data_IF_042777547070
#
_entry.id   IF_042777547070
#
_cell.length_a   1.000
_cell.length_b   1.000
_cell.length_c   1.000
_cell.angle_alpha   90.00
_cell.angle_beta   90.00
_cell.angle_gamma   90.00
#
_symmetry.space_group_name_H-M   'P 1'
#
loop_
_entity.id
_entity.type
_entity.pdbx_description
1 polymer ?
#
# COMPACT_ATOMS: atom_id res chain seq x y z
N UNK A 1 13.36 -27.82 -13.33
CA UNK A 1 12.50 -28.94 -13.22
C UNK A 1 11.54 -29.01 -14.53
N UNK A 2 12.00 -29.14 -16.07
CA UNK A 2 10.96 -29.36 -17.33
C UNK A 2 9.94 -30.84 -16.90
N UNK A 3 10.77 -31.11 -16.95
CA UNK A 3 9.35 -32.66 -16.65
C UNK A 3 8.76 -33.00 -15.50
N UNK A 4 8.42 -32.03 -14.78
CA UNK A 4 7.64 -32.23 -13.84
C UNK A 4 5.95 -32.74 -14.28
N UNK A 5 5.72 -30.99 -15.01
CA UNK A 5 4.17 -30.75 -15.27
C UNK A 5 3.95 -32.05 -15.82
N UNK A 6 4.97 -32.43 -17.03
CA UNK A 6 4.43 -33.73 -18.20
C UNK A 6 4.07 -35.15 -17.44
N UNK A 7 5.35 -35.33 -16.32
CA UNK A 7 4.63 -36.45 -15.64
C UNK A 7 3.25 -36.50 -15.08
N UNK A 8 3.37 -35.46 -14.08
CA UNK A 8 2.26 -35.14 -13.46
C UNK A 8 0.91 -35.08 -14.53
N UNK A 9 0.92 -34.64 -15.39
CA UNK A 9 -0.29 -35.13 -16.80
C UNK A 9 -0.42 -36.10 -16.61
N UNK A 10 0.58 -37.04 -16.79
CA UNK A 10 0.41 -38.51 -17.51
C UNK A 10 -0.23 -39.48 -16.40
N UNK A 11 0.25 -38.76 -15.17
CA UNK A 11 -0.79 -39.93 -13.63
C UNK A 11 -1.71 -39.17 -13.90
N UNK A 12 -1.75 -37.95 -13.77
CA UNK A 12 -3.71 -37.26 -14.01
C UNK A 12 -4.06 -37.90 -14.66
N UNK A 13 -4.01 -38.36 -16.64
CA UNK A 13 -5.09 -38.44 -16.85
C UNK A 13 -5.13 -39.86 -17.23
N UNK A 14 -4.05 -40.64 -16.72
CA UNK A 14 -4.30 -42.41 -16.65
C UNK A 14 -4.65 -43.40 -15.80
N UNK A 15 -4.45 -42.70 -13.96
CA UNK A 15 -4.24 -42.82 -13.15
C UNK A 15 -5.45 -42.55 -12.10
N UNK A 16 -5.45 -40.88 -12.23
CA UNK A 16 -6.31 -40.02 -10.86
C UNK A 16 -7.49 -39.54 -11.25
N UNK A 17 -7.25 -39.03 -12.02
CA UNK A 17 -8.38 -37.89 -12.91
C UNK A 17 -9.90 -38.59 -12.64
N UNK A 18 -9.90 -39.96 -12.31
CA UNK A 18 -11.44 -40.95 -12.08
C UNK A 18 -11.38 -41.55 -10.24
N UNK A 19 -10.77 -40.82 -9.71
CA UNK A 19 -10.15 -41.65 -8.09
C UNK A 19 -10.63 -40.46 -7.63
N UNK A 20 -10.72 -40.53 -6.11
CA UNK A 20 -11.47 -40.05 -4.84
C UNK A 20 -10.01 -39.18 -4.74
N UNK A 21 -9.66 -37.94 -5.18
CA UNK A 21 -8.37 -37.68 -5.14
C UNK A 21 -8.19 -35.90 -5.12
N UNK A 22 -7.81 -35.28 -4.00
CA UNK A 22 -7.67 -33.96 -4.55
C UNK A 22 -6.47 -33.12 -4.64
N UNK A 23 -6.10 -32.90 -5.90
CA UNK A 23 -4.74 -32.48 -6.54
C UNK A 23 -4.50 -30.94 -5.98
N UNK A 24 -3.63 -30.70 -5.11
CA UNK A 24 -3.46 -29.42 -4.75
C UNK A 24 -1.91 -28.69 -5.03
N UNK A 25 -1.48 -27.69 -6.45
CA UNK A 25 -0.08 -27.41 -6.76
C UNK A 25 -0.02 -25.81 -5.55
N UNK A 26 0.74 -25.73 -5.76
CA UNK A 26 1.15 -24.36 -4.55
C UNK A 26 3.16 -24.22 -5.04
N UNK A 27 2.71 -22.93 -5.13
CA UNK A 27 4.42 -22.53 -5.87
C UNK A 27 4.46 -20.92 -5.36
N UNK A 28 5.76 -20.32 -5.23
CA UNK A 28 5.68 -19.38 -4.92
C UNK A 28 6.02 -18.14 -6.49
N UNK A 29 6.83 -19.07 -7.50
CA UNK A 29 6.78 -18.34 -8.57
C UNK A 29 5.90 -18.19 -9.53
N UNK A 30 4.86 -17.16 -9.08
CA UNK A 30 3.67 -16.56 -10.45
C UNK A 30 4.44 -17.01 -11.58
N UNK A 31 5.69 -16.69 -12.54
CA UNK A 31 5.66 -17.00 -13.99
C UNK A 31 5.76 -18.22 -13.98
N UNK A 32 6.37 -19.08 -13.25
CA UNK A 32 6.05 -20.88 -13.49
C UNK A 32 5.18 -21.11 -13.25
N UNK A 33 3.83 -20.88 -12.39
CA UNK A 33 2.71 -21.28 -12.15
C UNK A 33 1.70 -20.59 -13.76
N UNK A 34 2.12 -19.71 -14.01
CA UNK A 34 0.98 -19.13 -15.09
C UNK A 34 1.56 -19.64 -16.39
N UNK A 35 3.16 -19.83 -16.55
CA UNK A 35 3.87 -20.09 -17.95
C UNK A 35 3.48 -21.76 -17.88
N UNK A 36 3.98 -22.59 -16.78
CA UNK A 36 4.25 -23.96 -16.54
C UNK A 36 3.14 -24.57 -16.04
N UNK A 37 1.40 -24.24 -15.95
CA UNK A 37 0.87 -25.03 -15.06
C UNK A 37 -0.49 -24.40 -16.12
N UNK A 38 -0.69 -22.95 -16.55
CA UNK A 38 -1.77 -22.36 -16.81
C UNK A 38 -1.89 -21.65 -18.29
N UNK A 39 -0.73 -21.60 -18.53
CA UNK A 39 -0.67 -21.35 -19.90
C UNK A 39 -1.19 -22.37 -21.17
N UNK A 40 -1.98 -22.22 -21.97
CA UNK A 40 -2.62 -23.03 -22.97
C UNK A 40 -1.93 -23.83 -23.88
N UNK A 41 -0.15 -23.70 -24.08
CA UNK A 41 0.67 -24.65 -23.85
C UNK A 41 1.16 -25.66 -22.83
N UNK A 42 0.74 -25.39 -21.62
CA UNK A 42 0.89 -25.97 -20.67
C UNK A 42 0.34 -27.60 -20.33
N UNK A 43 1.31 -28.65 -19.93
CA UNK A 43 0.54 -29.90 -19.94
C UNK A 43 -0.64 -30.43 -18.94
N UNK A 44 -0.73 -28.93 -18.11
CA UNK A 44 -1.40 -28.84 -17.17
C UNK A 44 -2.92 -28.12 -17.82
N UNK A 45 -3.10 -27.77 -18.55
CA UNK A 45 -3.92 -26.56 -19.25
C UNK A 45 -5.29 -27.11 -19.29
N UNK A 46 -6.62 -26.71 -18.38
CA UNK A 46 -7.80 -27.23 -18.86
C UNK A 46 -8.19 -28.55 -17.72
N UNK A 47 -6.83 -28.38 -16.78
CA UNK A 47 -7.11 -29.47 -15.30
C UNK A 47 -7.28 -28.13 -14.55
N UNK A 48 -7.04 -27.46 -13.96
CA UNK A 48 -7.14 -26.39 -12.81
C UNK A 48 -8.51 -26.73 -12.64
N UNK A 49 -9.52 -27.03 -11.87
CA UNK A 49 -10.93 -26.96 -11.37
C UNK A 49 -11.54 -25.64 -10.64
N UNK A 50 -9.71 -24.99 -9.94
CA UNK A 50 -9.84 -23.69 -8.84
C UNK A 50 -8.59 -22.98 -8.99
N UNK A 51 -8.61 -22.11 -8.97
CA UNK A 51 -6.98 -21.01 -8.84
C UNK A 51 -7.30 -20.47 -7.64
N UNK A 52 -6.09 -20.33 -6.83
CA UNK A 52 -6.23 -19.21 -5.69
C UNK A 52 -4.94 -18.39 -5.55
N UNK A 53 -4.81 -17.44 -6.32
CA UNK A 53 -3.60 -16.34 -6.11
C UNK A 53 -4.04 -15.85 -4.57
N UNK A 54 -3.36 -16.39 -3.65
CA UNK A 54 -2.79 -15.67 -2.23
C UNK A 54 -2.32 -14.35 -2.48
N UNK A 55 -3.27 -13.52 -1.58
CA UNK A 55 -2.06 -11.99 -1.65
C UNK A 55 -1.74 -11.59 0.03
N UNK A 56 -1.30 -11.04 -0.13
CA UNK A 56 -0.99 -10.20 1.22
C UNK A 56 -2.09 -9.82 2.09
N UNK A 57 -2.38 -10.19 3.55
CA UNK A 57 -3.42 -10.38 4.25
C UNK A 57 -3.69 -8.90 4.05
N UNK A 58 -4.90 -8.20 3.97
CA UNK A 58 -5.22 -6.68 4.02
C UNK A 58 -5.29 -6.23 5.28
N UNK A 59 -5.83 -5.34 5.73
CA UNK A 59 -5.09 -4.25 7.05
C UNK A 59 -6.11 -4.70 8.02
N UNK A 60 -7.44 -5.12 7.46
CA UNK A 60 -8.78 -5.64 8.56
C UNK A 60 -8.04 -6.94 8.60
N UNK A 61 -7.23 -7.55 8.74
CA UNK A 61 -7.54 -8.82 8.64
C UNK A 61 -6.12 -8.82 10.11
N UNK A 62 -4.77 -8.22 9.70
CA UNK A 62 -3.56 -7.55 10.51
C UNK A 62 -4.39 -7.12 11.62
N UNK A 63 -4.88 -6.65 11.46
CA UNK A 63 -5.54 -5.68 13.29
C UNK A 63 -6.23 -6.93 13.99
N UNK A 64 -6.82 -7.67 13.06
CA UNK A 64 -7.61 -8.56 14.18
C UNK A 64 -6.38 -10.05 14.46
N UNK A 65 -4.99 -9.84 14.00
CA UNK A 65 -3.81 -10.86 14.59
C UNK A 65 -3.18 -9.76 16.14
N UNK A 66 -3.38 -8.66 16.15
CA UNK A 66 -3.09 -7.52 17.28
C UNK A 66 -4.09 -7.28 18.01
N UNK A 67 -4.98 -7.73 18.76
CA UNK A 67 -5.85 -7.02 19.52
C UNK A 67 -5.62 -6.34 20.50
N UNK A 68 -4.30 -6.07 20.95
CA UNK A 68 -3.85 -5.58 21.86
C UNK A 68 -3.25 -3.94 21.73
N UNK A 69 -2.85 -3.85 20.30
CA UNK A 69 -2.70 -2.73 19.62
C UNK A 69 -4.09 -1.87 19.04
N UNK A 70 -3.35 -0.55 19.20
CA UNK A 70 -4.59 0.30 18.95
C UNK A 70 -4.57 0.55 17.13
N UNK A 71 -5.60 0.93 16.47
CA UNK A 71 -5.46 1.21 15.13
C UNK A 71 -4.29 1.93 14.49
N UNK A 72 -3.91 2.62 15.43
CA UNK A 72 -2.56 3.86 14.80
C UNK A 72 -0.96 2.80 14.97
N UNK A 73 -0.93 1.84 15.99
CA UNK A 73 -0.17 0.85 15.73
C UNK A 73 -0.33 -0.26 15.08
N UNK A 74 -1.35 -0.81 15.11
CA UNK A 74 -1.62 -1.56 14.07
C UNK A 74 -0.78 -1.11 12.37
N UNK A 75 -1.54 0.14 12.38
CA UNK A 75 -1.35 0.89 10.81
C UNK A 75 0.49 0.95 10.79
N UNK A 76 1.16 1.34 12.17
CA UNK A 76 2.41 1.69 11.88
C UNK A 76 3.12 0.60 11.83
N UNK A 77 2.76 -0.71 12.38
CA UNK A 77 3.20 -2.17 11.98
C UNK A 77 3.13 -2.51 10.33
N UNK A 78 1.85 -2.18 9.86
CA UNK A 78 1.66 -2.71 8.31
C UNK A 78 2.37 -2.20 7.41
N UNK A 79 2.82 -0.42 7.78
CA UNK A 79 3.51 0.18 7.40
C UNK A 79 4.94 -0.37 7.29
N UNK A 80 5.56 -1.25 7.84
CA UNK A 80 6.85 -2.14 7.94
C UNK A 80 6.59 -3.54 7.27
N UNK A 81 5.75 -4.05 7.94
CA UNK A 81 5.92 -5.54 7.69
C UNK A 81 4.74 -6.05 6.56
N UNK A 82 3.31 -4.78 5.93
CA UNK A 82 2.42 -4.96 5.14
C UNK A 82 1.55 -6.42 5.84
N UNK A 83 1.14 -6.96 4.99
CA UNK A 83 0.14 -8.11 5.05
C UNK A 83 0.90 -9.72 4.94
N UNK A 84 2.07 -9.78 5.03
CA UNK A 84 3.18 -10.44 4.85
C UNK A 84 3.39 -11.45 6.29
N UNK A 85 2.26 -12.78 6.31
CA UNK A 85 2.16 -13.60 7.31
C UNK A 85 3.65 -13.99 8.09
N UNK A 86 4.57 -14.71 7.01
CA UNK A 86 5.75 -14.86 7.64
C UNK A 86 6.08 -13.68 8.30
N UNK A 87 6.07 -12.67 8.04
CA UNK A 87 6.85 -11.06 9.14
C UNK A 87 6.30 -11.15 10.00
N UNK A 88 4.92 -11.32 9.83
CA UNK A 88 3.90 -10.73 10.95
C UNK A 88 3.80 -12.10 12.38
N UNK A 89 4.03 -13.11 12.20
CA UNK A 89 3.94 -14.18 13.44
C UNK A 89 5.44 -14.05 13.73
N UNK A 90 6.88 -12.74 13.74
CA UNK A 90 7.61 -12.73 14.73
C UNK A 90 7.60 -11.99 15.58
N UNK A 91 6.22 -11.21 15.61
CA UNK A 91 5.97 -9.77 16.45
C UNK A 91 5.43 -10.74 17.44
N UNK A 92 6.26 -9.46 18.92
CA UNK A 92 6.04 -10.11 19.71
C UNK A 92 4.43 -9.05 20.30
N UNK A 93 3.50 -9.42 20.62
CA UNK A 93 2.48 -8.68 20.85
C UNK A 93 2.91 -7.62 21.91
N UNK A 94 3.18 -8.98 22.64
CA UNK A 94 3.94 -7.69 24.42
C UNK A 94 4.35 -6.44 24.54
N UNK A 95 5.57 -6.47 23.21
CA UNK A 95 5.88 -4.74 22.98
C UNK A 95 5.50 -4.12 22.35
N UNK A 96 6.24 -2.82 22.31
CA UNK A 96 5.74 -2.02 21.86
C UNK A 96 5.58 -2.07 20.26
N UNK A 97 5.37 -1.27 19.38
CA UNK A 97 5.31 -1.22 17.83
C UNK A 97 6.96 -0.97 17.50
N UNK A 98 7.52 -0.26 18.32
CA UNK A 98 9.04 0.83 18.38
C UNK A 98 10.32 -0.60 18.50
N UNK A 99 9.68 -1.25 19.46
CA UNK A 99 10.56 -2.50 20.10
C UNK A 99 10.35 -3.60 19.20
N UNK A 100 9.33 -3.79 18.68
CA UNK A 100 9.58 -4.73 17.43
C UNK A 100 10.55 -4.50 16.78
N UNK A 101 9.79 -3.23 16.06
CA UNK A 101 11.21 -3.28 14.61
C UNK A 101 12.74 -3.05 15.42
N UNK A 102 13.01 -2.72 16.52
CA UNK A 102 14.46 -2.20 16.68
C UNK A 102 14.74 -4.21 17.47
N UNK A 103 13.88 -4.92 17.78
CA UNK A 103 14.20 -6.22 18.48
C UNK A 103 14.19 -7.04 17.14
N UNK A 104 13.10 -7.33 16.49
CA UNK A 104 12.44 -8.47 15.74
C UNK A 104 12.73 -7.94 14.28
N UNK A 105 12.40 -6.99 13.85
CA UNK A 105 13.17 -6.31 12.44
C UNK A 105 14.60 -6.24 12.07
N UNK A 106 14.89 -5.12 13.11
CA UNK A 106 16.79 -4.72 12.87
C UNK A 106 17.59 -5.87 13.48
N UNK A 107 16.97 -6.67 14.78
CA UNK A 107 17.74 -7.55 15.32
C UNK A 107 18.12 -9.28 14.55
N UNK A 108 17.06 -9.49 13.44
CA UNK A 108 16.64 -10.50 12.25
C UNK A 108 18.15 -9.94 11.20
N UNK A 109 18.59 -10.79 11.73
CA UNK A 109 20.32 -10.58 10.87
C UNK A 109 19.80 -11.28 9.10
N UNK A 110 19.37 -12.60 9.17
CA UNK A 110 19.07 -12.92 7.81
C UNK A 110 18.05 -11.83 6.79
N UNK A 111 16.61 -11.32 7.96
CA UNK A 111 15.89 -10.65 7.20
C UNK A 111 16.56 -9.14 6.53
N UNK A 112 17.19 -8.52 7.44
CA UNK A 112 17.74 -6.76 6.99
C UNK A 112 18.80 -7.14 6.17
N UNK A 113 19.62 -8.77 5.79
CA UNK A 113 20.69 -8.87 4.88
C UNK A 113 20.47 -9.08 3.64
N UNK A 114 19.25 -10.06 3.28
CA UNK A 114 19.36 -10.99 2.38
C UNK A 114 17.76 -10.70 1.75
N UNK A 115 17.09 -10.16 2.65
CA UNK A 115 15.43 -10.67 2.02
C UNK A 115 15.28 -9.79 0.59
N UNK A 116 15.23 -8.76 0.17
CA UNK A 116 15.19 -7.94 -0.77
C UNK A 116 15.92 -8.75 -1.73
N UNK A 117 16.83 -8.88 -1.72
CA UNK A 117 17.82 -10.06 -2.57
C UNK A 117 17.31 -11.39 -2.67
N UNK A 118 16.78 -12.09 -1.61
CA UNK A 118 16.14 -13.28 -1.96
C UNK A 118 14.81 -13.15 -2.54
N UNK A 119 13.57 -12.51 -2.40
CA UNK A 119 12.74 -12.01 -2.99
C UNK A 119 12.85 -11.97 -4.54
N UNK A 120 13.89 -10.77 -4.64
CA UNK A 120 14.32 -10.69 -6.25
C UNK A 120 14.84 -12.19 -6.94
N UNK A 121 15.57 -12.79 -6.12
CA UNK A 121 16.31 -13.81 -7.11
C UNK A 121 15.65 -14.84 -7.05
N UNK A 122 13.95 -15.31 -6.48
CA UNK A 122 12.99 -15.54 -7.18
C UNK A 122 12.41 -15.10 -8.63
N UNK A 123 12.91 -13.81 -9.19
CA UNK A 123 12.20 -13.53 -10.54
C UNK A 123 13.09 -13.33 -11.32
N UNK A 124 14.55 -13.07 -11.22
CA UNK A 124 15.98 -12.66 -11.57
C UNK A 124 17.30 -13.14 -11.34
N UNK A 125 18.04 -13.76 -12.12
CA UNK A 125 19.47 -14.11 -12.14
C UNK A 125 20.12 -13.08 -11.60
N UNK A 126 20.31 -12.11 -12.26
CA UNK A 126 21.24 -11.00 -11.83
C UNK A 126 19.99 -9.82 -11.28
N UNK A 127 19.63 -9.67 -10.54
CA UNK A 127 18.55 -8.61 -9.74
C UNK A 127 19.44 -7.21 -9.50
N UNK A 128 20.53 -6.76 -9.68
CA UNK A 128 21.04 -5.92 -9.32
C UNK A 128 20.22 -3.94 -9.90
N UNK A 129 19.79 -4.42 -11.05
CA UNK A 129 19.13 -2.98 -11.89
C UNK A 129 18.04 -2.98 -11.39
N UNK A 130 17.29 -4.39 -11.40
CA UNK A 130 16.10 -3.91 -10.56
C UNK A 130 16.13 -3.59 -8.79
N UNK A 131 16.69 -4.13 -8.05
CA UNK A 131 16.84 -3.83 -6.79
C UNK A 131 17.39 -2.02 -6.78
N UNK A 132 18.52 -1.78 -7.70
CA UNK A 132 18.51 -0.20 -7.36
C UNK A 132 17.51 0.60 -7.57
N UNK A 133 16.43 -0.16 -8.67
CA UNK A 133 15.11 1.08 -9.12
C UNK A 133 14.11 0.76 -8.28
N UNK A 134 14.15 0.05 -7.69
CA UNK A 134 13.55 -0.28 -6.67
C UNK A 134 13.96 0.55 -5.40
N UNK A 135 14.91 0.73 -5.14
CA UNK A 135 15.90 1.25 -4.06
C UNK A 135 15.45 2.81 -4.61
N UNK A 136 15.59 3.56 -5.83
CA UNK A 136 15.23 5.06 -5.79
C UNK A 136 13.43 5.05 -5.77
N UNK A 137 12.92 4.27 -6.00
CA UNK A 137 11.54 4.67 -5.87
C UNK A 137 11.03 4.30 -4.59
N UNK A 138 11.79 3.55 -4.00
CA UNK A 138 11.42 3.64 -2.17
C UNK A 138 12.00 4.91 -1.48
N UNK A 139 12.88 5.57 -2.37
CA UNK A 139 13.43 6.79 -1.90
C UNK A 139 12.70 7.99 -2.47
N UNK A 140 11.40 8.03 -2.86
CA UNK A 140 10.63 8.82 -3.80
C UNK A 140 10.99 9.45 -4.40
N UNK A 141 11.66 8.82 -5.65
CA UNK A 141 12.24 9.16 -7.05
C UNK A 141 10.92 8.59 -7.74
N UNK A 142 10.19 9.47 -8.31
CA UNK A 142 8.57 8.96 -9.00
C UNK A 142 9.03 8.88 -10.19
N UNK A 143 9.95 9.82 -11.13
CA UNK A 143 9.87 9.69 -12.47
C UNK A 143 10.69 9.11 -13.33
N UNK A 144 10.76 8.07 -14.16
CA UNK A 144 11.90 7.43 -14.73
C UNK A 144 12.60 7.88 -15.51
N UNK A 145 12.80 9.65 -16.05
CA UNK A 145 13.81 10.61 -15.91
C UNK A 145 14.85 10.25 -14.89
N UNK A 146 14.63 11.23 -13.44
CA UNK A 146 15.14 11.02 -12.71
C UNK A 146 15.85 10.12 -11.94
N UNK A 147 15.07 9.18 -12.69
CA UNK A 147 15.77 7.08 -12.01
C UNK A 147 16.68 6.95 -12.97
N UNK A 148 16.88 7.27 -13.82
CA UNK A 148 17.52 7.30 -15.25
C UNK A 148 18.59 7.88 -15.35
N UNK A 149 18.58 9.30 -14.77
CA UNK A 149 19.67 10.28 -14.06
C UNK A 149 20.66 9.49 -13.16
N UNK A 150 19.85 9.09 -11.50
CA UNK A 150 20.49 8.65 -10.77
C UNK A 150 21.72 7.31 -10.77
N UNK A 151 21.32 6.73 -11.90
CA UNK A 151 21.43 5.68 -11.99
C UNK A 151 22.66 5.38 -12.92
N UNK A 152 22.64 6.58 -13.65
CA UNK A 152 23.35 6.39 -15.15
C UNK A 152 23.14 5.40 -16.02
N UNK A 153 21.73 5.15 -16.38
CA UNK A 153 21.25 4.45 -17.27
C UNK A 153 20.87 5.22 -18.59
N UNK A 154 20.93 4.42 -19.28
CA UNK A 154 19.54 4.71 -20.76
C UNK A 154 17.82 4.36 -20.48
N UNK A 155 17.46 5.89 -20.44
CA UNK A 155 16.28 5.81 -20.27
C UNK A 155 15.36 4.91 -20.72
N UNK A 156 15.86 4.51 -22.20
CA UNK A 156 14.46 3.07 -22.12
C UNK A 156 14.76 2.27 -21.53
N UNK A 157 16.03 1.89 -21.18
CA UNK A 157 16.75 0.55 -20.49
C UNK A 157 15.56 0.36 -18.81
N UNK A 158 15.72 1.61 -18.31
CA UNK A 158 14.49 1.76 -17.11
C UNK A 158 13.74 1.69 -17.60
N UNK A 159 13.25 2.20 -18.84
CA UNK A 159 11.17 2.25 -18.78
C UNK A 159 11.33 0.36 -19.16
N UNK A 160 12.19 -0.29 -19.34
CA UNK A 160 12.19 -1.90 -19.66
C UNK A 160 11.71 -2.35 -18.50
N UNK A 161 12.80 -1.91 -17.26
CA UNK A 161 12.96 -2.68 -16.11
C UNK A 161 11.83 -1.88 -15.12
N UNK A 162 11.29 -1.02 -15.41
CA UNK A 162 9.98 -0.58 -14.41
C UNK A 162 8.86 -1.32 -15.47
N UNK A 163 8.63 -1.59 -16.47
CA UNK A 163 7.23 -2.29 -17.10
C UNK A 163 7.45 -3.99 -16.23
N UNK A 164 8.70 -4.37 -16.51
CA UNK A 164 9.09 -5.63 -15.76
C UNK A 164 8.42 -6.14 -14.35
N UNK A 165 8.94 -4.30 -13.36
CA UNK A 165 8.84 -4.14 -11.89
C UNK A 165 7.20 -4.57 -12.05
N UNK A 166 6.27 -3.93 -12.54
CA UNK A 166 4.99 -3.40 -12.68
C UNK A 166 4.19 -4.77 -13.11
N UNK A 167 4.71 -5.36 -13.75
CA UNK A 167 3.95 -6.46 -14.55
C UNK A 167 4.16 -7.50 -13.54
N UNK A 168 5.13 -7.79 -12.72
CA UNK A 168 5.51 -8.61 -11.27
C UNK A 168 4.78 -7.99 -10.43
N UNK A 169 4.65 -6.89 -10.32
CA UNK A 169 3.30 -6.11 -9.20
C UNK A 169 4.56 -5.86 -7.60
N UNK A 170 5.66 -5.45 -8.42
CA UNK A 170 6.75 -5.07 -7.11
C UNK A 170 6.91 -3.57 -7.32
N UNK A 171 6.49 -2.92 -8.30
CA UNK A 171 5.89 -0.99 -8.51
C UNK A 171 4.69 -1.22 -8.89
N UNK A 172 4.42 -0.21 -8.26
CA UNK A 172 2.96 0.45 -9.11
C UNK A 172 3.52 1.54 -9.82
N UNK A 173 2.72 1.50 -11.40
CA UNK A 173 2.37 2.79 -11.77
C UNK A 173 1.02 3.74 -11.73
N UNK A 174 1.24 4.87 -11.17
CA UNK A 174 0.27 5.36 -10.91
C UNK A 174 -0.13 7.03 -11.74
N UNK A 175 -0.82 7.15 -11.80
CA UNK A 175 -1.09 8.19 -12.47
C UNK A 175 -2.41 9.36 -11.89
N UNK A 176 -2.43 10.33 -11.92
CA UNK A 176 -3.25 10.96 -11.09
C UNK A 176 -4.99 10.92 -11.28
N UNK A 177 -5.61 10.47 -10.73
CA UNK A 177 -6.87 10.05 -10.83
C UNK A 177 -7.73 10.49 -11.40
N UNK A 178 -7.56 12.08 -12.02
CA UNK A 178 -8.12 12.75 -12.85
C UNK A 178 -8.40 12.76 -14.06
N UNK A 179 -6.86 11.59 -14.39
CA UNK A 179 -6.66 10.79 -15.66
C UNK A 179 -7.68 9.81 -16.35
N UNK A 180 -8.31 10.13 -17.49
CA UNK A 180 -9.14 9.43 -18.08
C UNK A 180 -8.76 8.30 -18.66
N UNK A 181 -7.58 8.63 -19.52
CA UNK A 181 -6.62 7.85 -20.04
C UNK A 181 -5.42 7.49 -19.51
N UNK A 182 -5.32 6.39 -18.56
CA UNK A 182 -4.35 6.47 -17.31
C UNK A 182 -3.27 5.83 -18.68
N UNK A 183 -3.63 4.83 -19.36
CA UNK A 183 -2.76 4.25 -20.42
C UNK A 183 -1.72 5.00 -21.04
N UNK A 184 -2.33 6.24 -21.61
CA UNK A 184 -1.70 7.24 -22.68
C UNK A 184 -1.44 8.25 -21.74
N UNK A 185 -1.22 8.14 -20.06
CA UNK A 185 -0.85 9.48 -19.50
C UNK A 185 0.94 9.32 -19.16
N UNK A 186 1.63 10.85 -19.50
CA UNK A 186 3.02 11.06 -19.17
C UNK A 186 3.55 11.45 -18.03
N UNK A 187 2.33 11.12 -17.07
CA UNK A 187 2.40 12.22 -15.36
C UNK A 187 2.36 11.18 -14.72
N UNK A 188 3.52 9.72 -15.01
CA UNK A 188 2.98 9.01 -14.02
C UNK A 188 4.43 9.08 -12.90
N UNK A 189 3.79 8.44 -12.23
CA UNK A 189 4.99 7.95 -10.87
C UNK A 189 5.12 6.88 -10.30
N UNK A 190 5.90 6.35 -10.19
CA UNK A 190 6.55 4.54 -9.70
C UNK A 190 6.37 4.86 -7.65
N UNK A 191 5.37 3.98 -6.99
CA UNK A 191 5.71 3.71 -6.06
C UNK A 191 6.14 1.63 -6.01
N UNK A 192 6.68 1.80 -4.81
CA UNK A 192 6.79 0.22 -4.58
C UNK A 192 6.03 -0.21 -3.41
N UNK A 193 5.18 -1.21 -4.24
CA UNK A 193 4.16 -1.84 -3.78
C UNK A 193 3.90 -2.78 -2.44
N UNK A 194 5.45 -3.35 -1.73
CA UNK A 194 5.61 -3.74 -0.98
C UNK A 194 6.09 -2.90 0.26
N UNK A 195 5.34 -3.10 1.34
CA UNK A 195 5.60 -1.96 2.66
C UNK A 195 7.17 -2.33 3.16
N UNK A 196 7.67 -3.76 3.20
CA UNK A 196 8.67 -3.85 4.00
C UNK A 196 9.81 -3.83 2.62
N UNK A 197 9.68 -3.99 1.78
CA UNK A 197 10.57 -3.40 0.63
C UNK A 197 10.53 -1.95 0.61
N UNK A 198 9.66 -1.07 0.88
CA UNK A 198 9.80 0.51 0.71
C UNK A 198 10.64 0.79 2.14
N UNK A 199 10.13 0.22 3.95
CA UNK A 199 10.52 0.62 4.67
C UNK A 199 12.35 -0.02 4.33
N UNK A 200 12.57 -1.09 3.89
CA UNK A 200 13.81 -1.35 3.76
C UNK A 200 14.70 -0.43 3.01
N UNK A 201 14.51 -0.40 1.87
CA UNK A 201 15.34 0.49 1.10
C UNK A 201 15.27 1.96 1.38
N UNK A 202 14.41 2.50 2.04
CA UNK A 202 14.34 3.81 2.58
C UNK A 202 15.34 4.25 3.72
N UNK A 203 14.99 3.35 4.96
CA UNK A 203 16.18 3.34 5.90
C UNK A 203 16.64 1.94 6.48
N UNK A 204 16.59 0.70 6.52
CA UNK A 204 17.33 -0.31 6.69
C UNK A 204 18.85 0.13 5.83
N UNK A 205 18.61 0.09 4.45
CA UNK A 205 19.61 -0.30 3.22
C UNK A 205 21.27 0.65 3.48
N UNK A 206 20.53 2.01 3.90
CA UNK A 206 21.29 3.22 4.25
C UNK A 206 22.57 2.63 5.69
N UNK A 207 21.80 2.11 6.49
CA UNK A 207 22.22 1.76 7.56
C UNK A 207 22.40 0.18 8.29
N UNK A 208 22.67 -0.27 6.87
CA UNK A 208 23.18 -1.79 7.23
C UNK A 208 24.52 -1.79 8.08
N UNK A 209 25.66 -1.15 7.77
CA UNK A 209 26.98 -1.28 8.57
C UNK A 209 26.75 -0.68 10.08
N UNK A 210 25.57 -0.34 10.82
CA UNK A 210 25.28 -0.33 11.93
C UNK A 210 24.48 -1.17 12.82
N UNK A 211 23.45 -2.11 11.76
CA UNK A 211 22.22 -2.88 12.09
C UNK A 211 23.34 -3.75 12.17
N UNK A 212 24.82 -3.69 11.49
CA UNK A 212 25.44 -5.28 11.87
C UNK A 212 26.16 -5.21 13.16
N UNK A 213 26.72 -3.97 13.46
CA UNK A 213 27.14 -3.67 14.53
C UNK A 213 26.67 -3.64 15.81
N UNK A 214 24.65 -4.05 15.56
CA UNK A 214 24.29 -3.99 17.15
C UNK A 214 23.60 -2.58 17.33
N UNK A 215 23.57 -1.79 16.32
CA UNK A 215 23.19 -0.13 16.55
C UNK A 215 22.11 -0.03 16.53
N UNK A 216 21.44 -1.09 16.65
CA UNK A 216 19.89 -0.88 16.68
C UNK A 216 18.54 0.27 17.05
N UNK A 217 19.70 1.38 18.48
CA UNK A 217 18.98 2.27 18.94
C UNK A 217 19.36 3.32 18.36
N UNK A 218 20.65 3.81 18.09
CA UNK A 218 20.92 4.58 17.24
C UNK A 218 20.09 4.88 15.73
N UNK A 219 20.06 3.59 15.15
CA UNK A 219 19.85 3.29 13.71
C UNK A 219 17.95 4.22 13.66
N UNK A 220 17.98 3.61 14.78
CA UNK A 220 15.70 4.10 15.26
C UNK A 220 16.06 5.87 15.16
N UNK A 221 16.82 6.15 15.57
CA UNK A 221 16.85 7.54 16.22
C UNK A 221 17.05 8.69 14.95
N UNK A 222 17.68 7.64 13.86
CA UNK A 222 17.87 8.45 12.64
C UNK A 222 16.28 8.05 11.93
N UNK A 223 15.39 7.17 12.02
CA UNK A 223 14.45 6.77 11.19
C UNK A 223 13.19 7.39 11.74
N UNK A 224 13.18 7.66 13.43
CA UNK A 224 11.70 8.35 14.41
C UNK A 224 11.69 9.69 13.14
N UNK A 225 13.09 10.25 13.00
CA UNK A 225 12.68 11.70 12.24
C UNK A 225 11.64 11.75 11.18
N UNK A 226 11.77 10.47 10.40
CA UNK A 226 10.99 10.67 9.42
C UNK A 226 10.14 9.84 9.32
N UNK A 227 9.97 9.01 10.07
CA UNK A 227 8.91 7.81 10.59
C UNK A 227 7.11 7.98 10.43
N UNK A 228 6.93 9.53 11.29
CA UNK A 228 5.67 9.89 10.90
C UNK A 228 5.38 10.26 9.56
N UNK A 229 5.96 10.63 8.53
CA UNK A 229 5.93 11.26 7.21
C UNK A 229 5.54 9.51 6.78
N UNK A 230 6.85 9.24 6.64
CA UNK A 230 6.23 7.83 6.57
C UNK A 230 5.24 6.84 6.13
N UNK A 231 4.99 6.95 7.43
CA UNK A 231 3.78 5.80 7.55
C UNK A 231 2.29 6.65 6.96
N UNK A 232 2.75 8.10 7.46
CA UNK A 232 1.40 8.94 6.73
C UNK A 232 0.92 8.96 5.28
N UNK A 233 2.25 9.09 4.24
CA UNK A 233 2.18 9.31 2.99
C UNK A 233 2.29 7.62 2.05
N UNK A 234 2.42 6.69 3.06
CA UNK A 234 2.84 5.74 1.86
C UNK A 234 1.56 4.23 2.70
N UNK A 235 1.20 4.55 3.58
CA UNK A 235 0.22 3.19 4.30
C UNK A 235 -1.25 3.71 4.73
N UNK A 236 -1.01 5.05 5.37
CA UNK A 236 -2.55 5.74 5.84
C UNK A 236 -2.56 6.16 4.99
N UNK A 237 -2.57 7.08 3.46
CA UNK A 237 -3.56 7.29 2.42
C UNK A 237 -3.80 6.48 1.49
N UNK A 238 -2.98 5.14 1.65
CA UNK A 238 -2.88 4.20 0.66
C UNK A 238 -4.59 3.52 1.57
N UNK A 239 -4.64 3.27 3.26
CA UNK A 239 -5.91 2.90 3.87
C UNK A 239 -6.84 3.64 3.76
N UNK A 240 -6.37 4.88 3.53
CA UNK A 240 -7.77 6.03 3.24
C UNK A 240 -8.51 5.45 1.93
N UNK A 241 -7.39 5.05 1.13
CA UNK A 241 -8.13 5.18 -0.36
C UNK A 241 -8.60 3.18 -0.64
N UNK A 242 -8.18 3.09 -0.30
CA UNK A 242 -9.01 1.25 0.42
C UNK A 242 -10.27 1.57 1.33
N UNK A 243 -10.39 2.16 1.54
CA UNK A 243 -11.76 2.71 2.56
C UNK A 243 -12.90 3.45 2.22
N UNK A 244 -11.85 4.13 0.50
CA UNK A 244 -13.33 4.89 -0.30
C UNK A 244 -13.71 3.58 -0.87
N UNK A 245 -13.05 3.07 -1.77
CA UNK A 245 -13.17 2.15 -2.53
C UNK A 245 -14.59 0.80 -1.56
N UNK A 246 -14.37 0.56 -0.47
CA UNK A 246 -15.15 -0.37 0.44
C UNK A 246 -16.18 0.16 0.86
N UNK A 247 -16.28 1.44 0.99
CA UNK A 247 -17.24 2.73 1.43
C UNK A 247 -17.96 2.70 0.32
N UNK A 248 -18.12 2.95 -1.10
CA UNK A 248 -18.81 2.91 -2.16
C UNK A 248 -19.51 1.37 -2.39
N UNK A 249 -18.54 0.45 -1.79
CA UNK A 249 -19.05 -0.89 -2.49
C UNK A 249 -20.29 -1.28 -1.20
N UNK A 250 -20.28 -0.89 -0.52
CA UNK A 250 -21.31 -0.86 0.93
C UNK A 250 -22.18 0.24 1.09
N UNK A 251 -22.13 1.19 -0.14
CA UNK A 251 -23.35 2.00 -0.09
C UNK A 251 -23.18 3.14 0.71
N UNK A 252 -22.17 3.24 1.51
CA UNK A 252 -21.84 4.47 2.54
C UNK A 252 -21.44 5.65 1.89
N UNK A 253 -21.37 5.91 0.37
CA UNK A 253 -21.03 6.70 -0.59
C UNK A 253 -22.02 6.69 -1.62
N UNK A 254 -22.64 7.73 -2.18
CA UNK A 254 -23.70 8.65 -2.86
C UNK A 254 -23.66 8.04 -4.07
N UNK A 255 -22.26 7.18 -4.35
CA UNK A 255 -21.91 7.28 -5.96
C UNK A 255 -20.94 5.94 -6.13
N UNK A 256 -20.54 4.83 -6.91
CA UNK A 256 -19.44 4.04 -6.98
C UNK A 256 -18.91 4.74 -7.93
N UNK A 257 -17.29 4.44 -7.44
CA UNK A 257 -16.11 5.44 -8.31
C UNK A 257 -15.49 4.61 -8.72
N UNK A 258 -15.40 4.99 -10.56
CA UNK A 258 -14.90 4.09 -11.59
C UNK A 258 -13.37 4.54 -11.48
N UNK A 259 -12.64 5.13 -10.56
CA UNK A 259 -11.44 5.31 -9.84
C UNK A 259 -11.64 6.07 -8.63
N UNK A 260 -10.34 5.58 -8.24
CA UNK A 260 -9.99 6.18 -6.47
C UNK A 260 -8.51 6.20 -6.64
N UNK A 261 -7.76 6.98 -6.02
CA UNK A 261 -6.44 7.53 -6.08
C UNK A 261 -6.12 8.78 -5.96
N UNK A 262 -4.72 9.34 -5.58
CA UNK A 262 -4.56 10.77 -5.58
C UNK A 262 -4.29 11.25 -6.80
N UNK A 263 -4.69 12.77 -6.40
CA UNK A 263 -4.13 13.58 -7.14
C UNK A 263 -2.41 14.80 -7.57
N UNK A 264 -2.28 14.97 -8.58
CA UNK A 264 -0.98 15.58 -8.33
C UNK A 264 -0.70 16.35 -10.21
N UNK A 265 -0.52 17.43 -9.42
CA UNK A 265 -0.26 18.65 -10.82
C UNK A 265 1.17 19.44 -9.86
N UNK A 266 1.28 20.45 -10.67
CA UNK A 266 2.71 21.41 -9.87
C UNK A 266 2.11 22.24 -9.17
N UNK A 267 1.02 22.99 -8.98
CA UNK A 267 0.10 23.37 -7.97
C UNK A 267 -0.56 23.04 -6.73
N UNK A 268 -0.76 21.58 -7.09
CA UNK A 268 -1.71 20.69 -5.88
C UNK A 268 -1.37 19.26 -5.71
N UNK A 269 -1.87 18.89 -5.14
CA UNK A 269 -1.97 17.39 -4.16
C UNK A 269 -2.89 17.13 -3.33
N UNK A 270 -3.57 16.18 -4.05
CA UNK A 270 -4.56 15.78 -3.39
C UNK A 270 -4.67 14.10 -3.22
N UNK A 271 -4.97 13.73 -1.43
CA UNK A 271 -4.22 12.17 -1.23
C UNK A 271 -5.69 11.20 -1.93
N UNK A 272 -6.71 11.76 -1.60
CA UNK A 272 -7.66 10.79 -1.87
C UNK A 272 -9.12 11.17 -3.12
N UNK A 273 -8.63 11.18 -3.73
CA UNK A 273 -9.67 11.35 -5.18
C UNK A 273 -10.75 10.24 -5.77
N UNK A 274 -11.85 10.61 -5.54
CA UNK A 274 -12.75 9.29 -5.93
C UNK A 274 -13.66 10.13 -7.17
N UNK A 275 -13.82 8.96 -8.44
CA UNK A 275 -14.13 9.82 -9.67
C UNK A 275 -15.22 8.60 -10.08
N UNK A 276 -16.56 9.83 -10.72
CA UNK A 276 -17.27 8.55 -12.01
C UNK A 276 -17.54 9.76 -12.91
N UNK A 277 -17.19 9.32 -13.94
CA UNK A 277 -17.04 10.48 -15.26
C UNK A 277 -18.31 10.35 -15.62
N UNK A 278 -18.85 9.17 -16.07
CA UNK A 278 -20.14 9.00 -16.41
C UNK A 278 -21.73 9.58 -15.52
N UNK A 279 -21.50 9.65 -14.52
CA UNK A 279 -22.13 10.24 -13.03
C UNK A 279 -21.83 11.86 -13.31
N UNK A 280 -20.81 13.09 -13.48
CA UNK A 280 -20.08 13.70 -13.05
C UNK A 280 -19.78 13.96 -11.97
N UNK A 281 -19.71 13.06 -11.28
CA UNK A 281 -19.11 13.35 -9.68
C UNK A 281 -18.04 12.95 -9.36
N UNK A 282 -17.25 13.80 -8.10
CA UNK A 282 -16.21 13.21 -7.65
C UNK A 282 -15.95 13.68 -6.20
N UNK A 283 -15.25 13.02 -5.33
CA UNK A 283 -15.05 13.21 -4.34
C UNK A 283 -13.21 13.03 -4.19
N UNK A 284 -13.52 14.85 -3.56
CA UNK A 284 -11.69 15.13 -2.89
C UNK A 284 -11.34 14.66 -0.97
N UNK A 285 -10.54 14.38 -0.79
CA UNK A 285 -10.40 14.37 0.86
C UNK A 285 -8.31 14.22 0.73
N UNK A 286 -8.44 15.14 2.27
CA UNK A 286 -6.58 15.39 2.42
C UNK A 286 -6.66 13.60 3.57
N UNK A 287 -5.96 13.35 4.01
CA UNK A 287 -4.92 12.27 5.21
C UNK A 287 -3.99 13.17 6.18
N UNK A 288 -4.56 12.90 6.78
CA UNK A 288 -4.07 13.76 8.08
C UNK A 288 -3.25 12.54 8.90
N UNK A 289 -2.19 12.48 9.06
CA UNK A 289 -1.49 11.32 10.09
C UNK A 289 -0.75 12.34 11.28
N UNK A 290 -1.60 12.57 12.12
CA UNK A 290 -1.57 13.53 13.71
C UNK A 290 -0.87 12.38 15.02
N UNK A 291 -0.03 13.10 15.41
CA UNK A 291 -0.16 12.18 17.11
C UNK A 291 -0.85 13.02 18.02
N UNK A 292 -2.12 12.05 18.63
CA UNK A 292 -2.99 13.23 19.74
C UNK A 292 -1.89 13.35 20.89
N UNK A 293 -1.51 14.45 21.13
CA UNK A 293 -0.87 14.81 22.30
C UNK A 293 -2.25 15.55 23.42
N UNK A 294 -3.24 15.26 23.19
CA UNK A 294 -4.06 15.85 24.07
C UNK A 294 -4.76 15.08 24.97
N UNK A 295 -4.73 14.84 25.74
CA UNK A 295 -5.39 14.25 27.29
C UNK A 295 -4.66 15.17 28.32
N UNK A 296 -4.27 16.76 27.66
CA UNK A 296 -3.77 17.80 28.76
C UNK A 296 -5.12 18.94 28.82
N UNK A 297 -5.51 19.14 29.36
CA UNK A 297 -6.77 19.69 29.73
C UNK A 297 -6.76 21.38 28.98
N UNK A 298 -7.84 21.14 28.03
CA UNK A 298 -8.26 22.70 27.74
C UNK A 298 -9.29 23.07 28.93
N UNK A 299 -8.36 23.80 30.16
CA UNK A 299 -9.48 24.46 30.96
C UNK A 299 -10.20 25.33 30.17
N UNK A 300 -11.49 25.55 30.11
CA UNK A 300 -12.96 25.90 29.60
C UNK A 300 -12.53 27.29 30.24
N UNK A 301 -12.43 28.28 29.21
CA UNK A 301 -12.06 29.82 29.40
C UNK A 301 -13.38 30.07 29.02
N UNK A 302 -14.76 30.39 29.81
CA UNK A 302 -15.58 30.67 29.88
C UNK A 302 -15.52 32.26 29.01
N UNK A 303 -16.94 32.34 28.14
CA UNK A 303 -17.73 33.22 27.75
C UNK A 303 -19.51 32.76 28.63
N UNK A 304 -20.00 33.53 29.77
CA UNK A 304 -21.20 33.61 29.82
C UNK A 304 -21.79 34.01 28.94
N UNK A 305 -23.12 33.87 28.65
CA UNK A 305 -24.71 33.78 29.63
C UNK A 305 -25.58 33.43 28.31
N UNK A 306 -26.72 32.62 28.49
CA UNK A 306 -27.62 32.18 29.59
C UNK A 306 -28.80 31.45 29.28
N UNK A 307 -29.75 30.74 29.79
CA UNK A 307 -30.32 29.49 29.23
C UNK A 307 -32.06 29.81 28.99
N UNK A 308 -32.17 29.43 27.92
CA UNK A 308 -33.48 28.40 28.27
C UNK A 308 -33.61 27.25 27.20
N UNK A 309 -34.32 26.55 27.31
CA UNK A 309 -34.68 24.85 26.85
C UNK A 309 -35.29 24.95 25.91
N UNK A 310 -35.35 23.74 24.61
CA UNK A 310 -35.72 23.03 24.42
C UNK A 310 -35.41 21.69 23.51
N UNK A 311 -35.68 20.61 23.97
CA UNK A 311 -35.23 19.30 23.09
C UNK A 311 -35.31 19.11 22.13
N UNK A 312 -35.34 18.74 20.71
CA UNK A 312 -35.27 17.85 19.62
C UNK A 312 -33.62 17.44 19.31
N UNK A 313 -33.18 15.73 19.83
CA UNK A 313 -31.91 15.48 18.69
C UNK A 313 -32.66 14.22 17.85
N UNK A 314 -32.58 15.22 16.21
CA UNK A 314 -32.29 14.91 15.00
C UNK A 314 -31.36 15.74 14.14
N UNK A 315 -30.51 15.38 13.25
CA UNK A 315 -29.50 16.17 12.54
C UNK A 315 -28.68 15.21 11.63
N UNK A 316 -29.69 14.53 11.09
CA UNK A 316 -28.75 14.45 9.66
C UNK A 316 -28.86 15.96 8.81
N UNK A 317 -27.78 16.19 8.06
CA UNK A 317 -27.92 17.18 7.30
C UNK A 317 -27.12 18.34 7.17
N UNK A 318 -25.76 18.44 6.35
CA UNK A 318 -24.99 19.94 6.37
C UNK A 318 -25.74 21.10 6.65
N UNK A 319 -25.15 22.30 6.86
CA UNK A 319 -25.41 23.45 6.40
C UNK A 319 -24.04 23.83 6.21
N UNK A 320 -23.41 25.02 5.08
CA UNK A 320 -22.97 26.09 5.61
C UNK A 320 -22.97 27.05 5.72
N UNK A 321 -22.21 28.32 6.65
CA UNK A 321 -22.41 29.57 5.93
C UNK A 321 -21.17 30.14 5.92
N UNK A 322 -21.21 30.62 4.60
CA UNK A 322 -20.52 32.27 3.93
C UNK A 322 -19.44 32.53 5.02
N UNK A 323 -17.87 32.83 4.44
CA UNK A 323 -17.26 34.44 4.82
C UNK A 323 -16.19 34.52 4.06
N UNK A 324 -15.92 34.46 2.91
CA UNK A 324 -14.54 35.75 2.35
C UNK A 324 -13.49 34.80 2.28
N UNK A 325 -12.35 35.03 0.94
CA UNK A 325 -12.08 36.01 0.15
C UNK A 325 -11.88 35.08 -1.31
N UNK A 326 -12.42 35.46 -2.31
CA UNK A 326 -11.66 35.01 -3.85
C UNK A 326 -10.09 34.78 -3.96
N UNK A 327 -9.69 33.88 -5.01
CA UNK A 327 -8.94 34.17 -5.93
C UNK A 327 -9.32 32.54 -7.37
N UNK A 328 -9.96 33.13 -8.24
CA UNK A 328 -10.83 32.69 -9.85
C UNK A 328 -10.59 30.80 -9.84
N UNK A 329 -11.65 30.84 -10.00
CA UNK A 329 -11.68 29.07 -10.28
C UNK A 329 -12.11 28.66 -11.72
N UNK A 330 -11.67 27.67 -12.23
CA UNK A 330 -12.85 27.21 -13.53
C UNK A 330 -13.19 25.97 -12.78
N UNK A 331 -14.55 26.21 -11.59
CA UNK A 331 -15.20 24.85 -11.26
C UNK A 331 -16.07 24.32 -11.88
N UNK A 332 -15.88 22.99 -12.43
CA UNK A 332 -17.02 22.22 -13.19
C UNK A 332 -18.52 21.91 -12.09
N UNK A 333 -19.30 22.28 -12.27
CA UNK A 333 -20.55 22.36 -11.56
C UNK A 333 -21.17 21.55 -9.99
N UNK A 334 -20.34 20.46 -9.51
CA UNK A 334 -21.10 19.97 -8.75
C UNK A 334 -20.18 19.00 -7.54
N UNK A 335 -19.28 20.05 -7.43
CA UNK A 335 -18.12 19.76 -6.00
C UNK A 335 -18.63 19.57 -4.47
N UNK A 336 -18.71 18.28 -4.38
CA UNK A 336 -19.23 18.26 -2.60
C UNK A 336 -17.74 17.65 -1.78
N UNK A 337 -16.83 18.75 -1.14
CA UNK A 337 -15.77 18.39 -0.29
C UNK A 337 -16.35 18.07 1.22
N UNK A 338 -15.29 16.59 1.26
CA UNK A 338 -15.32 16.29 2.63
C UNK A 338 -14.19 15.52 3.38
N UNK A 339 -14.33 16.37 4.53
CA UNK A 339 -12.88 15.78 5.54
C UNK A 339 -12.70 14.47 6.01
N UNK A 340 -11.83 14.03 5.77
CA UNK A 340 -11.66 12.55 6.28
C UNK A 340 -11.00 12.64 7.59
N UNK A 341 -11.30 13.04 8.34
CA UNK A 341 -11.06 12.72 9.64
C UNK A 341 -11.75 11.91 10.74
N UNK A 342 -11.07 10.92 11.73
CA UNK A 342 -11.42 10.43 12.62
C UNK A 342 -10.80 9.07 13.11
N UNK A 343 -10.13 8.36 13.71
CA UNK A 343 -9.62 7.24 13.89
C UNK A 343 -10.47 6.09 14.01
N UNK A 344 -11.54 6.30 14.82
CA UNK A 344 -12.53 5.23 15.30
C UNK A 344 -13.60 5.04 14.23
N UNK A 345 -13.95 5.84 13.32
CA UNK A 345 -15.23 5.59 12.58
C UNK A 345 -14.78 4.65 11.46
N UNK A 346 -13.81 4.73 10.90
CA UNK A 346 -13.44 3.89 9.41
C UNK A 346 -13.51 2.49 9.74
N UNK A 347 -13.40 1.66 10.69
CA UNK A 347 -12.81 0.28 10.76
C UNK A 347 -13.63 -0.22 11.87
#
# INVERSE_FOLDING_TARGET
YPDLPFKLQAAWDHHLKDKPIMLVLSGSHIGMMEEGVLAARSPLYGRATGLLKLTPLPFKDVRALFPGYDVAACIALYSVLGGIPYYLERIDPTLSVVDNIIEKVMGWSALVQDEPRILLHDYFTQPGNYLAIIGQVAKSVHSQKEIAQNLDLEPGTVGRYLHTLVNLGLIRREVPATERHPERSRKSRYEVTDPYLRFYFRFLEPQLAHITRGAYKAVWQTIERHWRAFVGTHTYEELCREWVYSAAETGRLPFLPQRVGSHWSATEQIDVVAINWDEAVVLYGECKWKHNSSLTNERSTSCSSNPNQSSSQHAAAIHSPDSMSSSHEAVLPNQRRLWLSQRERFW
#
